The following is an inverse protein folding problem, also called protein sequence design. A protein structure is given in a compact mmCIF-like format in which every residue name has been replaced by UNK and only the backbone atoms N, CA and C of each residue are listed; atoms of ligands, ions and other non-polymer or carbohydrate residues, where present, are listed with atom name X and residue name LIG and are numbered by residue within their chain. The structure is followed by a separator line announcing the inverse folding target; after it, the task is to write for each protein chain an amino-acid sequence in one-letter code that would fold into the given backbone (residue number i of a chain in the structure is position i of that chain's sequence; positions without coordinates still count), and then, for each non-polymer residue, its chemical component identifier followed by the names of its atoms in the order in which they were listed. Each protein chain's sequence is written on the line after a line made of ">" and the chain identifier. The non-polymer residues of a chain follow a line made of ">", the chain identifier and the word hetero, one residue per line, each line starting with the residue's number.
data_IF_912899015795
#
_entry.id   IF_912899015795
#
_cell.length_a   1.000
_cell.length_b   1.000
_cell.length_c   1.000
_cell.angle_alpha   90.00
_cell.angle_beta   90.00
_cell.angle_gamma   90.00
#
_symmetry.space_group_name_H-M   'P 1'
#
loop_
_entity.id
_entity.type
_entity.pdbx_description
1 polymer ?
#
# COMPACT_ATOMS: atom_id res chain seq x y z
N UNK A 1 10.48 58.24 -22.12
CA UNK A 1 10.97 56.93 -21.03
C UNK A 1 10.01 56.69 -20.93
N UNK A 2 9.32 55.50 -21.10
CA UNK A 2 8.60 54.25 -20.42
C UNK A 2 9.45 53.32 -19.58
N UNK A 3 9.12 53.35 -18.20
CA UNK A 3 9.70 51.75 -17.42
C UNK A 3 8.49 51.17 -17.39
N UNK A 4 9.15 50.53 -17.92
CA UNK A 4 8.42 48.70 -17.68
C UNK A 4 8.59 48.30 -16.71
N UNK A 5 7.37 48.23 -15.34
CA UNK A 5 7.82 47.41 -14.10
C UNK A 5 7.65 45.56 -14.63
N UNK A 6 8.76 45.02 -14.67
CA UNK A 6 8.73 43.65 -14.38
C UNK A 6 8.01 43.32 -12.95
N UNK A 7 6.61 43.04 -13.24
CA UNK A 7 5.74 41.73 -11.82
C UNK A 7 6.38 40.28 -12.35
N UNK A 8 8.02 40.56 -11.44
CA UNK A 8 8.18 38.82 -11.10
C UNK A 8 7.04 38.34 -10.33
N UNK A 9 6.42 36.89 -10.17
CA UNK A 9 5.96 36.73 -9.67
C UNK A 9 6.72 35.13 -9.06
N UNK A 10 7.23 36.30 -7.67
CA UNK A 10 8.02 35.18 -6.79
C UNK A 10 7.30 34.70 -6.07
N UNK A 11 6.74 33.09 -6.58
CA UNK A 11 6.37 32.10 -6.03
C UNK A 11 7.04 32.39 -4.62
N UNK A 12 6.28 31.66 -3.79
CA UNK A 12 6.81 32.02 -1.99
C UNK A 12 7.51 30.46 -1.73
N UNK A 13 8.37 30.76 -1.16
CA UNK A 13 9.56 29.32 -1.14
C UNK A 13 8.53 28.33 0.00
N UNK A 14 7.93 28.38 0.45
CA UNK A 14 6.23 27.79 1.28
C UNK A 14 5.83 27.01 0.30
N UNK A 15 5.31 27.52 -0.56
CA UNK A 15 4.81 26.69 -1.88
C UNK A 15 5.18 25.39 -2.47
N UNK A 16 6.43 26.03 -3.06
CA UNK A 16 7.56 24.76 -3.41
C UNK A 16 8.12 23.67 -2.29
N UNK A 17 7.54 23.99 -0.88
CA UNK A 17 8.26 22.99 -0.07
C UNK A 17 6.86 22.54 -0.13
N UNK A 18 5.72 22.75 0.13
CA UNK A 18 4.65 21.73 0.27
C UNK A 18 4.42 21.02 -0.44
N UNK A 19 4.49 21.77 -2.00
CA UNK A 19 4.02 20.37 -2.59
C UNK A 19 4.71 19.42 -3.20
N UNK A 20 5.96 19.43 -2.63
CA UNK A 20 7.34 18.58 -2.52
C UNK A 20 7.31 17.57 -1.74
N UNK A 21 6.56 17.90 -0.32
CA UNK A 21 6.45 17.02 0.42
C UNK A 21 5.34 16.06 0.46
N UNK A 22 4.18 16.50 -0.20
CA UNK A 22 2.64 15.67 -0.52
C UNK A 22 3.41 14.65 -1.96
N UNK A 23 4.15 15.13 -2.82
CA UNK A 23 4.93 14.14 -3.81
C UNK A 23 5.44 13.08 -3.56
N UNK A 24 6.55 13.15 -2.59
CA UNK A 24 7.21 12.47 -1.22
C UNK A 24 6.44 10.97 -1.08
N UNK A 25 5.05 11.96 -0.10
CA UNK A 25 4.49 10.86 0.65
C UNK A 25 3.17 9.56 -0.43
N UNK A 26 2.75 10.78 -1.29
CA UNK A 26 2.21 9.74 -2.71
C UNK A 26 3.50 8.58 -2.86
N UNK A 27 4.55 8.94 -3.32
CA UNK A 27 5.47 8.46 -3.78
C UNK A 27 5.43 7.14 -2.80
N UNK A 28 6.11 7.80 -1.58
CA UNK A 28 6.04 6.85 -0.06
C UNK A 28 5.33 5.52 -0.11
N UNK A 29 3.53 6.13 -0.26
CA UNK A 29 1.95 5.12 -0.26
C UNK A 29 1.94 4.26 -1.20
N UNK A 30 2.31 4.63 -2.48
CA UNK A 30 2.50 3.95 -3.77
C UNK A 30 3.95 2.75 -3.27
N UNK A 31 5.15 2.84 -3.03
CA UNK A 31 5.61 2.04 -2.67
C UNK A 31 5.22 0.47 -1.31
N UNK A 32 4.84 1.47 -0.72
CA UNK A 32 4.34 0.57 0.63
C UNK A 32 3.07 -0.26 0.45
N UNK A 33 1.86 0.30 -0.75
CA UNK A 33 0.91 -0.42 -1.25
C UNK A 33 1.95 -2.00 -2.73
N UNK A 34 2.50 -1.49 -3.08
CA UNK A 34 3.24 -2.31 -4.08
C UNK A 34 3.97 -3.83 -3.32
N UNK A 35 4.80 -3.38 -1.85
CA UNK A 35 5.51 -4.02 -1.10
C UNK A 35 4.19 -5.20 -0.46
N UNK A 36 3.39 -4.81 0.18
CA UNK A 36 2.26 -5.61 0.79
C UNK A 36 1.68 -6.79 -0.34
N UNK A 37 1.57 -5.78 -1.58
CA UNK A 37 1.03 -6.89 -3.08
C UNK A 37 2.27 -7.83 -3.09
N UNK A 38 3.17 -7.56 -3.04
CA UNK A 38 4.59 -8.42 -3.45
C UNK A 38 3.77 -9.04 -1.94
N UNK A 39 4.17 -9.24 -1.02
CA UNK A 39 4.36 -10.02 0.56
C UNK A 39 2.90 -10.97 0.19
N UNK A 40 1.88 -10.23 -0.02
CA UNK A 40 0.52 -11.51 -0.25
C UNK A 40 0.84 -12.23 -1.57
N UNK A 41 0.96 -12.17 -2.47
CA UNK A 41 1.71 -13.23 -3.60
C UNK A 41 2.39 -14.60 -3.33
N UNK A 42 3.41 -14.39 -2.41
CA UNK A 42 3.98 -15.83 -2.08
C UNK A 42 3.10 -16.33 -1.55
N UNK A 43 2.19 -16.21 -0.21
CA UNK A 43 1.31 -16.77 0.60
C UNK A 43 0.52 -17.58 -0.15
N UNK A 44 -0.36 -16.81 -1.16
CA UNK A 44 -1.39 -17.05 -2.56
C UNK A 44 -0.56 -18.31 -3.05
N UNK A 45 0.53 -18.26 -3.67
CA UNK A 45 1.36 -18.97 -4.33
C UNK A 45 1.10 -20.22 -3.66
N UNK A 46 1.16 -20.27 -2.21
CA UNK A 46 1.34 -21.81 -1.19
C UNK A 46 0.09 -22.04 -1.30
N UNK A 47 -0.48 -20.93 -0.85
CA UNK A 47 -2.42 -21.97 -0.54
C UNK A 47 -2.81 -22.48 -2.26
N UNK A 48 -2.61 -22.10 -3.46
CA UNK A 48 -3.24 -22.33 -4.56
C UNK A 48 -2.20 -23.94 -4.67
N UNK A 49 -0.71 -23.65 -4.36
CA UNK A 49 -0.33 -25.10 -4.36
C UNK A 49 -0.91 -26.51 -3.95
N UNK A 50 -1.19 -25.87 -2.33
CA UNK A 50 -2.13 -26.88 -1.53
C UNK A 50 -3.20 -27.59 -1.64
N UNK A 51 -4.14 -25.71 -2.13
CA UNK A 51 -5.57 -26.51 -2.54
C UNK A 51 -5.47 -27.73 -3.80
N UNK A 52 -4.56 -27.37 -4.56
CA UNK A 52 -4.41 -28.02 -6.10
C UNK A 52 -4.20 -29.59 -5.35
N UNK A 53 -3.05 -29.51 -4.70
CA UNK A 53 -2.84 -31.06 -4.28
C UNK A 53 -4.08 -31.72 -3.39
N UNK A 54 -4.70 -31.06 -2.68
CA UNK A 54 -5.78 -31.64 -2.02
C UNK A 54 -6.74 -31.97 -2.88
N UNK A 55 -7.08 -31.14 -3.78
CA UNK A 55 -8.20 -31.76 -5.56
C UNK A 55 -7.67 -32.64 -6.14
N UNK A 56 -6.03 -32.87 -6.53
CA UNK A 56 -5.78 -33.79 -7.48
C UNK A 56 -5.38 -35.08 -7.32
N UNK A 57 -4.67 -35.07 -5.60
CA UNK A 57 -4.10 -36.60 -4.77
C UNK A 57 -4.74 -37.23 -4.77
N UNK A 58 -5.71 -36.60 -4.01
CA UNK A 58 -6.44 -37.24 -2.65
C UNK A 58 -5.56 -37.92 -1.71
N UNK A 59 -5.33 -37.15 -0.99
CA UNK A 59 -4.24 -37.24 0.35
C UNK A 59 -4.59 -37.59 1.30
N UNK A 60 -3.69 -38.64 1.90
CA UNK A 60 -3.34 -39.15 3.40
C UNK A 60 -4.47 -38.17 4.35
N UNK A 61 -5.18 -38.88 5.41
CA UNK A 61 -4.93 -38.15 6.92
C UNK A 61 -4.59 -37.01 7.13
N UNK A 62 -3.35 -37.50 7.27
CA UNK A 62 -2.03 -36.63 8.03
C UNK A 62 -1.74 -35.73 6.72
N UNK A 63 -1.64 -35.55 5.68
CA UNK A 63 -1.43 -34.54 4.56
C UNK A 63 -2.29 -33.66 4.30
N UNK A 64 -3.37 -34.22 4.40
CA UNK A 64 -4.53 -33.36 4.13
C UNK A 64 -4.38 -32.61 5.12
N UNK A 65 -4.63 -32.93 6.68
CA UNK A 65 -4.47 -31.80 7.41
C UNK A 65 -3.09 -30.98 7.76
N UNK A 66 -1.83 -31.21 6.93
CA UNK A 66 -0.66 -30.64 6.50
C UNK A 66 -1.40 -29.54 5.82
N UNK A 67 -2.13 -29.97 4.51
CA UNK A 67 -2.68 -28.95 3.62
C UNK A 67 -3.02 -27.67 4.05
N UNK A 68 -4.27 -28.06 4.98
CA UNK A 68 -5.23 -27.12 5.99
C UNK A 68 -4.56 -26.57 7.08
N UNK A 69 -3.79 -26.80 7.25
CA UNK A 69 -2.50 -25.45 8.16
C UNK A 69 -1.68 -24.58 7.48
N UNK A 70 -1.47 -25.29 6.46
CA UNK A 70 -0.53 -24.61 5.26
C UNK A 70 -1.25 -23.57 4.95
N UNK A 71 -2.76 -23.58 4.65
CA UNK A 71 -3.99 -23.27 4.01
C UNK A 71 -3.86 -22.04 5.34
N UNK A 72 -4.16 -21.84 6.23
CA UNK A 72 -4.59 -21.07 7.48
C UNK A 72 -3.69 -20.60 7.76
N UNK A 73 -2.42 -21.13 7.81
CA UNK A 73 -0.97 -20.11 8.21
C UNK A 73 -0.73 -19.24 6.88
N UNK A 74 -1.07 -19.68 5.64
CA UNK A 74 -0.83 -18.39 4.65
C UNK A 74 -2.27 -17.22 4.54
N UNK A 75 -3.40 -17.53 5.12
CA UNK A 75 -4.21 -16.97 5.33
C UNK A 75 -3.98 -15.53 6.51
N UNK A 76 -3.62 -16.26 7.44
CA UNK A 76 -3.15 -15.49 8.80
C UNK A 76 -1.47 -14.56 8.18
N UNK A 77 -1.07 -15.10 7.13
CA UNK A 77 0.03 -13.96 6.48
C UNK A 77 -0.46 -13.02 6.38
N UNK A 78 -1.61 -13.74 4.79
CA UNK A 78 -2.13 -12.39 3.83
C UNK A 78 -2.72 -10.92 5.05
N UNK A 79 -3.61 -12.00 5.71
CA UNK A 79 -4.39 -10.66 6.75
C UNK A 79 -3.85 -9.72 7.30
N UNK A 80 -2.24 -10.06 7.95
CA UNK A 80 -1.19 -9.26 8.87
C UNK A 80 -0.68 -8.43 7.50
N UNK A 81 -0.18 -8.77 6.84
CA UNK A 81 -0.01 -7.31 5.45
C UNK A 81 -0.87 -6.29 5.79
N UNK A 82 -2.51 -7.46 5.28
CA UNK A 82 -3.22 -6.19 4.80
C UNK A 82 -4.00 -5.41 5.91
N UNK A 83 -3.62 -5.90 7.13
CA UNK A 83 -3.56 -5.00 8.78
C UNK A 83 -1.88 -3.48 8.22
N UNK A 84 -1.26 -4.03 8.09
CA UNK A 84 -0.52 -3.06 8.11
C UNK A 84 -0.39 -2.16 6.65
N UNK A 85 -1.20 -2.48 5.66
CA UNK A 85 -1.61 -1.65 4.89
C UNK A 85 -2.77 -0.58 4.71
N UNK A 86 -3.88 -1.08 6.08
CA UNK A 86 -4.48 -0.37 6.62
C UNK A 86 -3.99 0.63 7.80
N UNK A 87 -2.94 0.25 8.33
CA UNK A 87 -2.44 0.70 9.15
C UNK A 87 -1.90 2.04 8.44
N UNK A 88 -1.03 2.19 7.13
CA UNK A 88 -0.39 2.93 6.31
C UNK A 88 -1.81 3.79 6.05
N UNK A 89 -2.70 3.94 5.88
CA UNK A 89 -3.63 4.50 5.18
C UNK A 89 -4.27 5.47 6.99
N UNK A 90 -4.14 4.42 7.31
CA UNK A 90 -4.99 5.59 8.47
C UNK A 90 -3.60 6.58 9.72
N UNK A 91 -2.78 6.23 9.46
CA UNK A 91 -1.41 7.15 9.55
C UNK A 91 -1.77 8.58 9.72
N UNK A 92 -1.88 9.48 10.78
CA UNK A 92 -2.47 11.09 10.70
C UNK A 92 -1.48 11.32 9.54
N UNK A 93 0.11 11.53 9.45
CA UNK A 93 0.63 11.81 8.21
C UNK A 93 -0.79 12.06 6.85
N UNK A 94 -1.00 10.43 6.90
CA UNK A 94 -1.65 10.17 5.70
C UNK A 94 -3.47 11.42 5.34
N UNK A 95 -3.56 11.91 6.61
CA UNK A 95 -4.93 12.14 6.71
C UNK A 95 -5.04 13.60 6.56
N UNK A 96 -3.88 14.17 7.30
CA UNK A 96 -4.00 15.77 6.76
C UNK A 96 -4.19 16.34 5.09
N UNK A 97 -3.78 15.20 4.34
CA UNK A 97 -3.82 16.12 2.90
C UNK A 97 -5.54 15.53 2.28
N UNK A 98 -6.10 14.95 3.09
CA UNK A 98 -7.64 14.47 2.90
C UNK A 98 -8.31 15.66 3.15
N UNK A 99 -7.94 16.51 4.31
CA UNK A 99 -9.15 17.87 4.81
C UNK A 99 -8.23 19.07 4.09
N UNK A 100 -7.18 19.21 3.60
CA UNK A 100 -6.66 20.09 2.63
C UNK A 100 -7.06 20.12 1.42
N UNK A 101 -7.25 18.81 0.45
CA UNK A 101 -7.48 18.77 -0.92
C UNK A 101 -9.10 18.95 -0.91
N UNK A 102 -9.99 18.97 0.55
CA UNK A 102 -11.14 19.10 0.41
C UNK A 102 -12.06 20.68 1.04
N UNK A 103 -10.79 21.08 1.42
CA UNK A 103 -10.94 22.69 2.26
C UNK A 103 -10.42 23.58 0.87
N UNK A 104 -10.32 23.23 -0.82
CA UNK A 104 -9.72 23.61 -1.69
C UNK A 104 -11.02 23.78 -2.69
N UNK A 105 -12.59 22.94 -2.84
CA UNK A 105 -13.13 22.45 -3.10
C UNK A 105 -14.43 23.66 -3.12
#
# INVERSE_FOLDING_TARGET
>A
MQLTLQEGIVESPEAQQQSSASSKHLENLKAGIREVAHEINNPLGIIRMAVYFLQTTNPSGDKREHYFKVIEEGLGRIEQSLQELKALRDDPSTRILDRQARDQQ
#
